data_IF_812559279917
#
_entry.id   IF_812559279917
#
_cell.length_a   1.000
_cell.length_b   1.000
_cell.length_c   1.000
_cell.angle_alpha   90.00
_cell.angle_beta   90.00
_cell.angle_gamma   90.00
#
_symmetry.space_group_name_H-M   'P 1'
#
loop_
_entity.id
_entity.type
_entity.pdbx_description
1 polymer ?
#
# COMPACT_ATOMS: atom_id res chain seq x y z
N UNK A 1 32.85 5.03 -20.41
CA UNK A 1 31.57 4.91 -19.01
C UNK A 1 30.11 4.59 -19.54
N UNK A 2 29.77 5.02 -20.72
CA UNK A 2 28.55 4.32 -20.98
C UNK A 2 28.59 2.90 -21.19
N UNK A 3 29.68 2.03 -21.80
CA UNK A 3 29.77 1.09 -22.04
C UNK A 3 29.66 0.33 -21.05
N UNK A 4 30.84 0.56 -19.75
CA UNK A 4 30.89 0.54 -18.50
C UNK A 4 29.22 -0.25 -18.14
N UNK A 5 28.43 1.46 -18.24
CA UNK A 5 26.98 1.07 -17.44
C UNK A 5 25.98 0.19 -18.11
N UNK A 6 26.25 0.08 -19.41
CA UNK A 6 25.63 -1.30 -20.41
C UNK A 6 25.74 -2.53 -19.89
N UNK A 7 27.49 -2.63 -20.02
CA UNK A 7 27.46 -4.34 -19.58
C UNK A 7 27.06 -4.79 -18.11
N UNK A 8 27.13 -3.22 -16.90
CA UNK A 8 27.03 -3.50 -15.76
C UNK A 8 25.44 -3.77 -15.69
N UNK A 9 24.38 -3.44 -16.37
CA UNK A 9 22.85 -3.05 -16.31
C UNK A 9 22.68 -5.14 -17.02
N UNK A 10 23.35 -5.17 -18.21
CA UNK A 10 22.75 -6.60 -18.66
C UNK A 10 23.51 -7.66 -17.84
N UNK A 11 24.54 -7.52 -17.15
CA UNK A 11 25.20 -8.39 -16.15
C UNK A 11 24.01 -8.47 -14.70
N UNK A 12 23.12 -7.54 -14.34
CA UNK A 12 22.06 -7.37 -12.91
C UNK A 12 20.73 -8.12 -13.89
N UNK A 13 20.65 -7.69 -14.92
CA UNK A 13 19.28 -8.49 -15.73
C UNK A 13 19.57 -9.93 -15.53
N UNK A 14 20.81 -10.74 -16.11
CA UNK A 14 21.38 -12.19 -16.39
C UNK A 14 20.99 -12.63 -15.13
N UNK A 15 21.27 -12.25 -14.02
CA UNK A 15 21.54 -12.59 -12.56
C UNK A 15 20.34 -12.62 -12.09
N UNK A 16 19.69 -11.32 -12.43
CA UNK A 16 18.06 -10.78 -11.75
C UNK A 16 17.15 -12.12 -12.36
N UNK A 17 17.38 -12.15 -13.56
CA UNK A 17 16.68 -13.29 -14.74
C UNK A 17 16.80 -14.45 -14.24
N UNK A 18 17.68 -15.20 -13.54
CA UNK A 18 17.56 -16.40 -13.16
C UNK A 18 17.33 -17.02 -11.91
N UNK A 19 16.65 -15.98 -11.04
CA UNK A 19 16.31 -15.96 -9.54
C UNK A 19 14.60 -15.63 -9.93
N UNK A 20 14.04 -16.84 -8.68
CA UNK A 20 12.73 -16.43 -8.46
C UNK A 20 12.29 -15.40 -7.60
N UNK A 21 11.44 -14.68 -8.33
CA UNK A 21 11.17 -13.11 -7.72
C UNK A 21 9.96 -13.04 -6.98
N UNK A 22 9.78 -12.31 -5.82
CA UNK A 22 8.38 -11.54 -5.65
C UNK A 22 9.06 -10.17 -5.90
N UNK A 23 8.53 -9.44 -6.64
CA UNK A 23 7.95 -8.12 -7.14
C UNK A 23 6.79 -7.35 -6.85
N UNK A 24 7.51 -6.70 -5.84
CA UNK A 24 6.68 -5.58 -5.26
C UNK A 24 6.10 -4.08 -5.91
N UNK A 25 5.43 -4.05 -6.48
CA UNK A 25 4.82 -3.17 -7.07
C UNK A 25 4.26 -1.70 -6.90
N UNK A 26 4.51 -0.69 -6.81
CA UNK A 26 3.95 0.47 -6.13
C UNK A 26 4.23 0.63 -4.99
N UNK A 27 5.04 0.26 -4.15
CA UNK A 27 5.23 0.57 -2.90
C UNK A 27 5.47 1.91 -2.65
N UNK A 28 5.02 2.45 -1.30
CA UNK A 28 5.07 3.87 -0.97
C UNK A 28 6.42 4.76 -0.48
N UNK A 29 6.43 5.35 -1.44
CA UNK A 29 7.56 6.63 -1.33
C UNK A 29 7.31 7.74 -1.09
N UNK A 30 6.23 8.37 -0.49
CA UNK A 30 5.40 9.20 -0.65
C UNK A 30 4.97 9.64 1.29
N UNK A 31 4.89 10.61 1.19
CA UNK A 31 4.55 11.40 2.93
C UNK A 31 3.70 10.52 4.13
N UNK A 32 2.94 9.40 3.46
CA UNK A 32 1.76 8.84 4.47
C UNK A 32 2.57 7.91 4.78
N UNK A 33 2.74 7.68 6.27
CA UNK A 33 3.14 6.90 7.79
C UNK A 33 2.53 5.56 7.13
N UNK A 34 1.25 5.60 7.15
CA UNK A 34 0.12 4.60 7.19
C UNK A 34 0.39 3.88 5.93
N UNK A 35 0.85 4.63 4.59
CA UNK A 35 0.95 3.28 3.43
C UNK A 35 2.30 3.03 3.59
N UNK A 36 3.14 3.79 3.74
CA UNK A 36 4.41 3.09 4.44
C UNK A 36 4.54 2.30 5.03
N UNK A 37 3.80 1.93 6.26
CA UNK A 37 3.54 0.83 7.18
C UNK A 37 2.66 -0.49 6.33
N UNK A 38 1.96 -0.29 5.36
CA UNK A 38 1.39 -1.30 4.55
C UNK A 38 2.54 -1.97 3.80
N UNK A 39 3.47 -1.50 3.49
CA UNK A 39 4.78 -1.90 2.64
C UNK A 39 5.31 -1.77 3.57
N UNK A 40 5.67 -2.11 4.85
CA UNK A 40 6.91 -2.29 6.03
C UNK A 40 6.33 -3.75 6.17
N UNK A 41 4.91 -4.18 6.29
CA UNK A 41 4.35 -5.01 6.69
C UNK A 41 4.79 -6.15 5.27
N UNK A 42 4.30 -5.82 4.44
CA UNK A 42 4.45 -6.72 3.17
C UNK A 42 5.25 -7.23 2.93
N UNK A 43 6.56 -6.52 3.38
CA UNK A 43 7.78 -6.78 3.42
C UNK A 43 8.70 -8.05 4.02
N UNK A 44 7.97 -7.97 5.68
CA UNK A 44 8.03 -8.71 6.03
C UNK A 44 7.21 -10.26 6.47
N UNK A 45 6.31 -9.73 5.91
CA UNK A 45 5.18 -11.31 5.13
C UNK A 45 6.08 -12.08 4.09
N UNK A 46 6.44 -11.16 3.08
CA UNK A 46 7.01 -11.97 1.65
C UNK A 46 8.25 -12.30 2.46
N UNK A 47 9.64 -11.88 3.65
CA UNK A 47 10.59 -12.17 3.95
C UNK A 47 10.01 -13.69 4.79
N UNK A 48 9.11 -13.60 5.32
CA UNK A 48 8.77 -14.74 6.42
C UNK A 48 8.00 -15.59 5.42
N UNK A 49 7.47 -15.64 4.74
CA UNK A 49 6.25 -16.66 4.21
C UNK A 49 7.08 -17.05 2.64
N UNK A 50 7.92 -16.23 1.78
CA UNK A 50 8.46 -16.46 0.51
C UNK A 50 9.75 -16.70 0.72
N UNK A 51 10.54 -16.92 1.84
CA UNK A 51 12.14 -16.82 1.78
C UNK A 51 13.16 -17.43 0.88
N UNK A 52 12.26 -18.31 -0.19
CA UNK A 52 12.72 -18.65 -1.56
C UNK A 52 12.87 -17.53 -2.88
N UNK A 53 12.21 -16.72 -2.74
CA UNK A 53 12.09 -15.85 -3.71
C UNK A 53 12.79 -14.06 -3.32
N UNK A 54 13.63 -14.43 -4.00
CA UNK A 54 14.14 -13.03 -4.04
C UNK A 54 13.60 -11.50 -4.47
N UNK A 55 13.34 -10.35 -3.32
CA UNK A 55 12.43 -9.33 -3.15
C UNK A 55 12.83 -8.50 -3.99
N UNK A 56 12.49 -7.87 -5.45
CA UNK A 56 12.91 -6.73 -5.99
C UNK A 56 11.52 -5.80 -5.41
N UNK A 57 11.79 -4.51 -5.46
CA UNK A 57 10.85 -3.24 -4.90
C UNK A 57 11.25 -2.83 -6.29
N UNK A 58 9.63 -1.57 -6.81
CA UNK A 58 9.54 -0.79 -7.50
C UNK A 58 8.77 0.07 -6.79
N UNK A 59 9.11 1.53 -6.39
CA UNK A 59 7.78 2.40 -5.86
C UNK A 59 7.34 2.86 -6.79
N UNK A 60 5.84 3.49 -6.76
CA UNK A 60 4.98 3.79 -7.44
C UNK A 60 6.14 4.77 -9.12
N UNK A 61 6.99 5.78 -8.14
CA UNK A 61 7.76 6.78 -9.19
C UNK A 61 8.69 5.66 -9.89
N UNK A 62 9.24 4.46 -9.60
CA UNK A 62 10.36 3.82 -10.50
C UNK A 62 9.47 3.14 -11.62
N UNK A 63 8.53 2.77 -11.13
CA UNK A 63 8.07 1.15 -12.66
C UNK A 63 8.02 2.12 -13.76
N UNK A 64 7.50 3.43 -13.84
CA UNK A 64 7.27 3.98 -14.80
C UNK A 64 8.76 3.93 -15.49
N UNK A 65 9.61 4.25 -14.91
CA UNK A 65 10.84 4.92 -15.25
C UNK A 65 11.74 3.61 -15.58
N UNK A 66 11.58 2.69 -14.96
CA UNK A 66 12.45 0.89 -14.96
C UNK A 66 11.69 0.30 -15.55
N UNK A 67 10.43 0.76 -16.24
CA UNK A 67 9.62 -0.44 -17.29
C UNK A 67 10.34 -1.58 -17.98
N UNK A 68 11.32 -0.92 -18.72
CA UNK A 68 11.96 -1.83 -19.39
C UNK A 68 13.22 -2.77 -18.78
N UNK A 69 13.47 -2.08 -17.76
CA UNK A 69 13.85 -2.65 -17.07
C UNK A 69 13.56 -4.23 -16.28
N UNK A 70 12.25 -3.84 -15.26
CA UNK A 70 11.35 -4.65 -14.97
C UNK A 70 11.20 -5.58 -15.97
N UNK A 71 10.54 -5.71 -17.26
CA UNK A 71 10.26 -6.27 -18.31
C UNK A 71 11.90 -7.48 -18.78
N UNK A 72 12.43 -6.63 -18.86
CA UNK A 72 13.80 -7.45 -18.88
C UNK A 72 14.22 -8.32 -17.72
N UNK A 73 13.78 -8.26 -16.72
CA UNK A 73 13.96 -9.45 -15.51
C UNK A 73 13.06 -10.29 -15.17
N UNK A 74 12.02 -10.16 -15.75
CA UNK A 74 10.90 -10.82 -15.28
C UNK A 74 10.84 -12.98 -15.98
N UNK A 75 11.00 -13.25 -15.50
CA UNK A 75 11.01 -15.09 -15.85
C UNK A 75 9.48 -15.54 -15.06
N UNK A 76 9.10 -16.81 -15.50
CA UNK A 76 7.47 -17.49 -15.33
C UNK A 76 7.59 -17.92 -14.17
N UNK A 77 8.55 -18.11 -13.11
CA UNK A 77 8.47 -18.52 -11.58
C UNK A 77 7.95 -17.16 -11.13
N UNK A 78 7.86 -15.71 -11.33
CA UNK A 78 8.04 -14.84 -10.46
C UNK A 78 6.71 -14.07 -10.51
N UNK A 79 6.32 -13.58 -8.93
CA UNK A 79 5.14 -13.19 -8.47
C UNK A 79 5.17 -11.52 -8.49
N UNK A 80 3.94 -11.28 -9.06
CA UNK A 80 3.40 -9.42 -8.86
C UNK A 80 2.82 -9.31 -7.28
N UNK A 81 3.16 -8.62 -6.76
CA UNK A 81 2.81 -8.51 -5.66
C UNK A 81 2.41 -6.72 -5.57
N UNK A 82 1.01 -6.46 -5.98
CA UNK A 82 0.59 -5.20 -5.60
C UNK A 82 0.50 -4.58 -4.60
N UNK A 83 1.04 -3.52 -3.95
CA UNK A 83 0.78 -2.60 -2.98
C UNK A 83 -0.71 -2.73 -2.50
N UNK A 84 -0.83 -2.76 -0.95
CA UNK A 84 -2.20 -2.88 -0.37
C UNK A 84 -2.56 -1.45 -0.17
N UNK A 85 -3.66 -0.83 0.36
CA UNK A 85 -4.11 0.31 0.05
C UNK A 85 -5.85 0.67 0.00
N UNK A 86 -6.19 2.14 -0.45
CA UNK A 86 -7.52 2.60 -0.85
C UNK A 86 -7.25 3.09 -2.35
N UNK A 87 -6.66 2.46 -3.22
CA UNK A 87 -6.18 2.76 -4.59
C UNK A 87 -6.67 1.85 -5.63
N UNK A 88 -7.13 0.87 -5.66
CA UNK A 88 -8.21 0.18 -6.31
C UNK A 88 -9.15 1.00 -6.83
N UNK A 89 -9.14 1.07 -8.22
CA UNK A 89 -10.37 2.07 -8.51
C UNK A 89 -9.98 3.47 -9.24
N UNK A 90 -11.60 4.58 -8.99
CA UNK A 90 -11.37 5.68 -10.13
C UNK A 90 -10.70 7.00 -8.89
N UNK A 91 -10.83 6.37 -7.59
CA UNK A 91 -10.31 7.20 -6.73
C UNK A 91 -8.82 8.08 -7.42
N UNK A 92 -8.26 6.78 -7.70
CA UNK A 92 -6.50 7.35 -7.90
C UNK A 92 -6.15 6.43 -9.38
N UNK A 93 -6.52 7.27 -10.34
CA UNK A 93 -7.10 6.54 -11.86
C UNK A 93 -5.23 5.89 -12.51
N UNK A 94 -4.28 6.70 -11.82
CA UNK A 94 -3.38 6.80 -12.31
C UNK A 94 -2.42 5.30 -11.90
N UNK A 95 -2.87 5.03 -10.54
CA UNK A 95 -2.93 3.72 -9.81
C UNK A 95 -3.34 2.63 -10.28
N UNK A 96 -4.47 3.10 -10.51
CA UNK A 96 -5.58 1.64 -11.29
C UNK A 96 -4.78 1.63 -12.28
N UNK A 97 -4.66 2.61 -13.59
CA UNK A 97 -4.04 2.12 -14.55
C UNK A 97 -2.91 1.28 -14.43
N UNK A 98 -1.69 1.35 -13.26
CA UNK A 98 -0.41 0.56 -13.18
C UNK A 98 -1.14 -0.94 -12.73
N UNK A 99 -1.88 -0.78 -12.26
CA UNK A 99 -2.47 -2.01 -11.71
C UNK A 99 -2.83 -2.58 -12.91
N UNK A 100 -4.02 -2.16 -13.87
CA UNK A 100 -4.26 -3.18 -14.87
C UNK A 100 -3.37 -3.11 -16.41
N UNK A 101 -2.10 -2.65 -15.75
CA UNK A 101 -1.00 -2.86 -16.87
C UNK A 101 -0.04 -3.93 -16.28
N UNK A 102 -0.03 -4.08 -15.44
CA UNK A 102 0.86 -4.85 -14.90
C UNK A 102 0.02 -6.66 -15.24
N UNK A 103 -1.20 -6.64 -14.74
CA UNK A 103 -1.92 -7.49 -15.25
C UNK A 103 -2.07 -7.88 -16.70
N UNK A 104 -2.33 -7.06 -17.56
CA UNK A 104 -2.08 -6.54 -19.05
C UNK A 104 -0.67 -7.68 -19.62
N UNK A 105 -0.05 -7.15 -18.86
CA UNK A 105 1.62 -7.56 -19.39
C UNK A 105 2.41 -9.13 -19.16
N UNK A 106 1.99 -9.26 -17.95
CA UNK A 106 2.29 -10.59 -17.55
C UNK A 106 1.02 -11.43 -17.47
N UNK A 107 0.37 -12.33 -18.41
CA UNK A 107 -0.45 -12.36 -18.22
C UNK A 107 -0.09 -14.31 -17.92
N UNK A 108 0.87 -14.71 -17.90
CA UNK A 108 1.33 -15.70 -17.43
C UNK A 108 1.71 -15.60 -16.11
N UNK A 109 2.24 -14.84 -15.39
CA UNK A 109 3.06 -14.76 -13.87
C UNK A 109 1.41 -14.59 -13.06
N UNK A 110 1.94 -14.95 -11.97
CA UNK A 110 1.01 -15.05 -10.70
C UNK A 110 0.55 -13.49 -10.54
N UNK A 111 -0.57 -12.82 -10.04
CA UNK A 111 -0.40 -11.26 -10.00
C UNK A 111 -1.40 -11.37 -8.88
N UNK A 112 -0.55 -10.86 -8.05
CA UNK A 112 -1.52 -10.83 -6.42
C UNK A 112 -1.61 -9.14 -5.93
N UNK A 113 -2.93 -8.64 -5.87
CA UNK A 113 -3.20 -7.64 -5.47
C UNK A 113 -3.24 -7.75 -3.90
N UNK A 114 -2.31 -6.91 -3.31
CA UNK A 114 -2.91 -6.83 -1.56
C UNK A 114 -3.86 -6.25 -1.13
N UNK A 115 -4.60 -6.57 0.00
CA UNK A 115 -5.61 -5.94 0.84
C UNK A 115 -5.77 -4.50 0.33
N UNK A 116 -7.31 -4.11 -0.60
CA UNK A 116 -7.78 -2.66 -0.68
C UNK A 116 -8.75 -2.28 -0.60
N UNK A 117 -9.03 -1.13 -0.23
CA UNK A 117 -10.13 -0.61 -0.49
C UNK A 117 -10.78 -0.73 -2.01
N UNK A 118 -12.05 -0.40 -2.34
CA UNK A 118 -12.22 -0.95 -3.78
C UNK A 118 -13.51 -0.13 -3.81
N UNK A 119 -13.05 1.26 -4.93
CA UNK A 119 -13.92 2.28 -4.86
C UNK A 119 -13.89 2.69 -6.56
N UNK A 120 -15.49 3.00 -7.24
CA UNK A 120 -15.62 3.66 -8.63
C UNK A 120 -16.50 4.40 -8.04
N UNK A 121 -16.45 5.49 -8.59
CA UNK A 121 -17.50 6.82 -8.59
C UNK A 121 -18.58 6.26 -9.45
N UNK A 122 -19.66 6.85 -9.45
CA UNK A 122 -21.17 6.23 -10.07
C UNK A 122 -21.18 7.36 -11.47
N UNK A 123 -20.55 8.35 -11.52
CA UNK A 123 -20.43 9.07 -12.83
C UNK A 123 -19.55 8.54 -13.86
N UNK A 124 -19.70 9.09 -15.32
CA UNK A 124 -19.41 8.77 -16.59
C UNK A 124 -17.81 8.13 -16.14
N UNK A 125 -17.27 8.95 -15.42
CA UNK A 125 -15.63 8.38 -15.31
C UNK A 125 -15.55 7.29 -14.44
N UNK A 126 -16.19 7.12 -13.37
CA UNK A 126 -16.07 5.94 -12.56
C UNK A 126 -16.49 4.62 -13.57
N UNK A 127 -17.62 4.69 -14.25
CA UNK A 127 -18.27 3.61 -15.07
C UNK A 127 -17.20 3.32 -16.03
N UNK A 128 -16.69 4.17 -16.56
CA UNK A 128 -16.12 3.56 -17.65
C UNK A 128 -14.52 2.97 -17.14
N UNK A 129 -13.52 3.40 -16.17
CA UNK A 129 -12.72 3.02 -15.08
C UNK A 129 -13.52 1.38 -14.90
N UNK A 130 -14.13 1.19 -14.38
CA UNK A 130 -14.99 -0.02 -13.69
C UNK A 130 -14.78 -0.99 -15.03
N UNK A 131 -15.24 -0.86 -16.46
CA UNK A 131 -15.11 -1.13 -17.86
C UNK A 131 -14.65 -1.80 -18.03
N UNK A 132 -13.05 -0.74 -17.99
CA UNK A 132 -11.61 -1.41 -18.49
C UNK A 132 -10.94 -2.22 -17.50
N UNK A 133 -11.33 -2.21 -16.21
CA UNK A 133 -10.39 -3.09 -15.09
C UNK A 133 -11.79 -3.89 -15.12
N UNK A 134 -12.98 -4.40 -15.58
CA UNK A 134 -13.72 -5.75 -15.89
C UNK A 134 -12.83 -6.17 -16.93
N UNK A 135 -12.73 -5.82 -17.80
CA UNK A 135 -12.10 -6.21 -19.04
C UNK A 135 -10.59 -7.00 -18.83
N UNK A 136 -9.97 -6.05 -18.15
CA UNK A 136 -8.70 -6.39 -17.60
C UNK A 136 -8.25 -7.84 -16.69
N UNK A 137 -9.28 -7.45 -15.84
CA UNK A 137 -8.89 -8.43 -14.51
C UNK A 137 -9.92 -10.07 -14.67
N UNK A 138 -10.87 -9.65 -15.52
CA UNK A 138 -11.38 -11.14 -15.89
C UNK A 138 -10.80 -11.92 -16.61
N UNK A 139 -10.31 -11.44 -17.57
CA UNK A 139 -9.27 -11.98 -18.51
C UNK A 139 -7.98 -12.67 -17.91
N UNK A 140 -7.48 -12.63 -16.95
CA UNK A 140 -5.96 -12.79 -16.28
C UNK A 140 -6.25 -14.24 -15.20
N UNK A 141 -5.75 -15.46 -15.59
CA UNK A 141 -6.41 -16.94 -15.27
C UNK A 141 -5.37 -16.43 -13.52
N UNK A 142 -4.59 -15.95 -13.24
CA UNK A 142 -3.86 -16.10 -12.18
C UNK A 142 -3.90 -14.80 -11.39
N UNK A 143 -5.18 -13.86 -11.34
CA UNK A 143 -5.25 -12.97 -10.22
C UNK A 143 -5.72 -12.94 -8.98
N UNK A 144 -5.63 -12.80 -8.17
CA UNK A 144 -6.10 -12.83 -6.85
C UNK A 144 -5.88 -11.83 -6.19
N UNK A 145 -7.09 -11.11 -5.72
CA UNK A 145 -7.58 -9.67 -5.29
C UNK A 145 -7.70 -9.94 -3.87
N UNK A 146 -7.36 -9.44 -2.61
CA UNK A 146 -7.53 -8.87 -1.78
C UNK A 146 -8.17 -7.54 -1.29
N UNK A 147 -9.26 -7.97 -0.66
CA UNK A 147 -9.97 -7.00 -0.31
C UNK A 147 -10.42 -6.67 1.08
N UNK A 148 -10.23 -5.46 1.59
CA UNK A 148 -9.87 -5.25 3.57
C UNK A 148 -10.73 -4.85 4.16
N UNK A 149 -12.29 -4.52 3.65
CA UNK A 149 -13.25 -4.60 3.74
C UNK A 149 -14.34 -5.21 3.03
N UNK A 150 -15.27 -5.38 3.83
CA UNK A 150 -16.90 -6.26 3.59
C UNK A 150 -17.42 -6.12 2.16
N UNK A 151 -17.44 -4.58 2.21
CA UNK A 151 -18.45 -3.99 0.86
C UNK A 151 -17.49 -4.41 -0.15
N UNK A 152 -15.71 -3.77 -0.30
CA UNK A 152 -14.69 -4.18 -1.32
C UNK A 152 -14.64 -5.66 -1.49
N UNK A 153 -15.05 -6.20 -1.24
CA UNK A 153 -14.85 -7.91 -1.24
C UNK A 153 -16.36 -8.07 -1.73
N UNK A 154 -17.78 -7.63 -1.49
CA UNK A 154 -18.77 -7.46 -2.22
C UNK A 154 -18.54 -7.50 -3.91
N UNK A 155 -17.92 -6.39 -3.86
CA UNK A 155 -17.69 -5.73 -5.23
C UNK A 155 -16.57 -6.40 -5.89
N UNK A 156 -15.70 -6.81 -5.92
CA UNK A 156 -14.75 -7.81 -5.96
C UNK A 156 -15.52 -9.13 -6.80
N UNK A 157 -15.81 -9.71 -5.62
CA UNK A 157 -16.98 -10.86 -6.32
C UNK A 157 -17.55 -10.59 -7.49
N UNK A 158 -18.49 -9.27 -7.57
CA UNK A 158 -19.51 -8.95 -8.08
C UNK A 158 -19.10 -8.79 -9.49
N UNK A 159 -17.99 -7.75 -10.14
CA UNK A 159 -17.27 -7.38 -10.82
C UNK A 159 -15.92 -7.58 -11.43
N UNK A 160 -14.91 -8.41 -10.58
CA UNK A 160 -14.35 -9.46 -11.39
C UNK A 160 -14.74 -10.75 -10.73
N UNK A 161 -15.32 -11.28 -11.73
CA UNK A 161 -16.09 -13.13 -11.13
C UNK A 161 -14.85 -14.30 -11.50
N UNK A 162 -14.12 -13.72 -12.10
CA UNK A 162 -13.06 -14.96 -12.69
C UNK A 162 -11.37 -14.14 -12.21
N UNK A 163 -11.75 -13.69 -11.29
CA UNK A 163 -10.49 -13.34 -10.20
C UNK A 163 -10.82 -13.79 -8.98
N UNK A 164 -9.73 -15.07 -8.62
CA UNK A 164 -9.82 -14.97 -7.08
C UNK A 164 -9.87 -14.42 -6.17
N UNK A 165 -10.92 -13.45 -5.56
CA UNK A 165 -11.40 -12.43 -4.32
C UNK A 165 -11.30 -13.34 -3.01
N UNK A 166 -10.60 -12.70 -2.36
CA UNK A 166 -10.73 -12.80 -0.67
C UNK A 166 -10.88 -11.78 0.64
N UNK A 167 -11.42 -12.00 1.52
CA UNK A 167 -11.28 -11.44 2.43
C UNK A 167 -10.02 -11.33 3.36
N UNK A 168 -8.78 -10.09 3.59
CA UNK A 168 -8.28 -10.19 4.82
C UNK A 168 -7.90 -8.80 5.09
N UNK A 169 -7.53 -8.53 6.18
CA UNK A 169 -7.79 -7.26 6.92
C UNK A 169 -6.18 -6.56 6.33
N UNK A 170 -6.46 -5.23 6.19
CA UNK A 170 -5.50 -4.28 6.09
C UNK A 170 -3.89 -4.33 6.70
N UNK A 171 -2.54 -4.83 5.55
CA UNK A 171 -1.41 -5.02 5.69
C UNK A 171 -1.40 -4.69 6.82
N UNK A 172 -1.38 -3.21 7.69
CA UNK A 172 -0.51 -2.72 8.89
C UNK A 172 -1.12 -3.74 10.05
N UNK A 173 -1.70 -4.32 10.08
CA UNK A 173 -2.29 -5.45 10.78
C UNK A 173 -0.63 -6.39 11.38
N UNK A 174 -0.11 -6.30 10.51
CA UNK A 174 0.96 -7.40 10.48
C UNK A 174 2.30 -7.16 11.15
N UNK A 175 2.20 -6.10 11.26
CA UNK A 175 3.22 -4.84 12.23
C UNK A 175 3.02 -5.32 13.57
N UNK A 176 3.02 -6.38 14.30
CA UNK A 176 2.92 -6.62 15.56
C UNK A 176 4.15 -5.97 16.00
N UNK A 177 3.74 -5.14 16.74
CA UNK A 177 5.18 -4.41 17.82
C UNK A 177 4.76 -4.60 19.42
N UNK A 178 5.26 -4.68 20.24
CA UNK A 178 5.42 -5.14 21.87
C UNK A 178 6.38 -3.74 22.08
N UNK A 179 6.10 -2.98 22.43
CA UNK A 179 7.28 -2.12 23.01
C UNK A 179 7.33 -1.77 24.47
N UNK A 180 6.29 -2.24 25.62
CA UNK A 180 5.89 -2.46 26.68
C UNK A 180 6.20 -1.27 27.49
N UNK A 181 5.88 -0.30 26.65
CA UNK A 181 5.57 1.38 27.32
C UNK A 181 4.37 1.24 28.40
N UNK A 182 4.70 2.26 29.73
CA UNK A 182 3.66 2.68 30.35
C UNK A 182 3.22 3.93 29.33
N UNK A 183 1.62 3.32 29.55
CA UNK A 183 0.79 4.06 28.54
C UNK A 183 0.12 5.61 29.76
N UNK A 184 0.28 7.10 28.80
CA UNK A 184 -0.24 7.93 29.45
C UNK A 184 -0.87 8.81 28.41
N UNK A 185 -1.73 9.71 28.58
CA UNK A 185 -2.32 11.25 27.60
C UNK A 185 -2.88 10.72 27.06
N UNK A 186 -3.33 11.41 26.23
CA UNK A 186 -3.99 11.64 25.05
C UNK A 186 -3.35 11.90 23.30
N UNK A 187 -3.61 11.31 22.57
CA UNK A 187 -2.94 11.55 21.15
C UNK A 187 -4.31 11.69 19.79
N UNK A 188 -4.24 12.74 19.81
CA UNK A 188 -5.22 13.55 18.47
C UNK A 188 -4.32 12.95 17.05
N UNK A 189 -4.73 12.13 16.38
CA UNK A 189 -4.38 11.98 14.73
C UNK A 189 -5.40 12.32 14.28
N UNK A 190 -5.90 13.48 13.54
CA UNK A 190 -6.62 13.71 12.76
C UNK A 190 -6.27 14.73 11.13
N UNK A 191 -7.71 14.18 10.53
CA UNK A 191 -7.13 14.66 9.23
C UNK A 191 -7.25 16.04 8.75
N UNK A 192 -6.37 16.88 7.78
CA UNK A 192 -6.03 17.72 7.31
C UNK A 192 -6.81 18.15 6.10
N UNK A 193 -6.59 16.90 4.98
CA UNK A 193 -7.19 16.78 4.11
C UNK A 193 -8.42 17.07 3.59
N UNK A 194 -8.40 16.89 1.87
CA UNK A 194 -9.90 16.96 1.54
C UNK A 194 -10.73 15.59 1.62
N UNK A 195 -10.09 14.76 2.05
CA UNK A 195 -10.88 13.41 2.23
C UNK A 195 -11.49 13.30 3.77
N UNK A 196 -11.52 14.88 4.19
CA UNK A 196 -11.80 14.46 5.85
C UNK A 196 -13.80 14.74 5.32
N UNK A 197 -14.36 14.46 6.14
CA UNK A 197 -15.80 13.81 6.36
C UNK A 197 -16.61 14.46 7.29
N UNK A 198 -16.21 15.06 8.18
CA UNK A 198 -16.39 15.74 9.92
C UNK A 198 -16.99 17.13 9.26
N UNK A 199 -17.74 18.02 9.93
CA UNK A 199 -18.48 19.10 9.41
C UNK A 199 -17.44 20.48 10.90
N UNK A 200 -16.87 19.34 11.99
CA UNK A 200 -16.26 19.41 12.50
C UNK A 200 -14.66 20.08 12.23
N UNK A 201 -14.14 21.13 12.68
CA UNK A 201 -12.52 21.19 12.61
C UNK A 201 -11.61 20.42 13.11
N UNK A 202 -10.42 20.30 12.99
CA UNK A 202 -9.05 19.33 13.78
C UNK A 202 -8.94 19.84 14.88
N UNK A 203 -9.01 21.48 14.41
CA UNK A 203 -8.48 22.71 15.86
C UNK A 203 -9.71 22.64 16.90
N UNK A 204 -10.86 22.50 16.57
CA UNK A 204 -12.15 22.10 17.67
C UNK A 204 -12.10 21.07 18.30
N UNK A 205 -11.67 19.61 17.68
CA UNK A 205 -11.59 18.48 18.20
C UNK A 205 -10.48 18.28 19.04
N UNK A 206 -9.36 19.19 18.64
CA UNK A 206 -8.24 19.22 19.46
C UNK A 206 -8.63 19.92 20.90
N UNK A 207 -9.30 21.01 20.38
CA UNK A 207 -9.77 21.97 21.86
C UNK A 207 -10.53 21.64 22.89
N UNK A 208 -11.38 21.02 22.25
CA UNK A 208 -12.62 19.69 22.97
C UNK A 208 -11.49 18.70 23.71
N UNK A 209 -10.55 17.72 23.51
CA UNK A 209 -9.68 16.83 23.70
C UNK A 209 -8.89 17.98 25.08
N UNK A 210 -8.25 19.04 24.85
CA UNK A 210 -7.24 19.64 25.83
C UNK A 210 -8.40 20.49 27.36
N UNK A 211 -9.49 20.20 27.09
CA UNK A 211 -10.21 20.26 28.10
C UNK A 211 -10.62 19.13 29.38
N UNK A 212 -10.00 18.09 28.65
CA UNK A 212 -9.87 16.93 29.48
C UNK A 212 -8.36 16.74 29.77
N UNK A 213 -7.28 16.86 28.77
CA UNK A 213 -6.23 16.72 28.70
C UNK A 213 -5.85 17.35 28.05
N UNK A 214 -4.88 19.06 29.29
CA UNK A 214 -4.42 20.12 28.66
C UNK A 214 -2.71 19.66 28.15
N UNK A 215 -2.28 18.65 27.93
CA UNK A 215 -0.96 17.94 27.47
C UNK A 215 -1.66 17.24 26.23
N UNK A 216 -2.68 17.04 25.73
CA UNK A 216 -2.97 16.10 24.57
C UNK A 216 -2.06 16.90 23.06
N UNK A 217 -1.25 15.41 22.72
CA UNK A 217 -0.85 15.63 21.34
C UNK A 217 -1.69 15.47 20.23
N UNK A 218 -1.17 16.44 19.20
CA UNK A 218 -1.44 16.24 18.11
C UNK A 218 -0.89 16.01 16.81
N UNK A 219 -1.06 14.95 15.99
CA UNK A 219 -0.08 14.35 14.91
C UNK A 219 -1.46 13.99 13.76
N UNK A 220 -0.38 14.00 12.85
CA UNK A 220 -0.50 13.50 11.49
C UNK A 220 -0.62 11.99 10.69
N UNK A 221 -0.24 11.25 10.62
CA UNK A 221 0.23 10.11 9.42
C UNK A 221 0.99 11.01 8.39
N UNK A 222 1.14 12.09 8.10
CA UNK A 222 1.75 12.84 7.00
C UNK A 222 3.46 13.11 7.48
N UNK A 223 4.06 12.38 6.89
CA UNK A 223 5.55 13.07 7.45
C UNK A 223 6.35 14.41 6.81
N UNK A 224 7.30 15.14 7.01
CA UNK A 224 7.40 16.51 6.61
C UNK A 224 7.99 16.27 5.22
N UNK A 225 8.28 15.13 4.77
CA UNK A 225 9.48 14.71 3.17
C UNK A 225 8.54 13.34 3.22
N UNK A 226 8.92 13.07 1.56
CA UNK A 226 8.83 11.53 1.29
C UNK A 226 9.42 10.85 1.97
N UNK A 227 8.98 9.45 2.33
CA UNK A 227 9.89 8.43 3.13
C UNK A 227 10.41 7.57 2.36
N UNK A 228 12.02 7.98 2.17
CA UNK A 228 12.50 6.87 1.28
C UNK A 228 12.38 5.38 2.03
N UNK A 229 12.60 4.55 1.08
CA UNK A 229 12.76 3.02 1.25
C UNK A 229 13.85 2.52 2.08
N UNK A 230 15.09 3.37 2.39
CA UNK A 230 16.09 3.63 3.84
C UNK A 230 15.30 3.52 4.63
N UNK A 231 14.62 4.55 4.88
CA UNK A 231 14.29 5.62 5.98
C UNK A 231 12.65 4.58 6.92
N UNK A 232 12.27 3.95 5.80
CA UNK A 232 10.71 3.42 6.03
C UNK A 232 10.46 2.82 7.18
N UNK A 233 11.27 1.73 7.53
CA UNK A 233 10.97 0.99 8.77
C UNK A 233 11.58 1.81 10.21
N UNK A 234 12.40 2.50 10.32
CA UNK A 234 12.78 3.77 11.00
C UNK A 234 11.64 4.65 11.20
N UNK A 235 11.05 5.28 10.08
CA UNK A 235 9.47 6.09 10.29
C UNK A 235 8.89 5.66 10.99
N UNK A 236 8.12 4.61 10.23
CA UNK A 236 7.42 3.60 10.57
C UNK A 236 7.12 3.63 12.36
N UNK A 237 8.24 2.85 12.90
CA UNK A 237 9.28 2.34 14.11
C UNK A 237 8.43 3.70 15.01
N UNK A 238 9.22 5.02 14.91
CA UNK A 238 8.87 6.23 15.41
C UNK A 238 7.08 6.07 15.69
N UNK A 239 6.37 6.27 14.74
CA UNK A 239 5.11 6.43 14.48
C UNK A 239 4.14 5.68 15.54
N UNK A 240 4.76 4.58 15.04
CA UNK A 240 4.30 3.33 16.32
C UNK A 240 4.29 3.36 17.50
N UNK A 241 5.62 4.06 18.00
CA UNK A 241 6.32 4.61 19.38
C UNK A 241 5.07 5.20 20.03
N UNK A 242 4.74 6.13 18.91
CA UNK A 242 4.06 7.30 19.81
C UNK A 242 2.68 7.24 20.10
N UNK A 243 2.16 6.12 19.36
CA UNK A 243 0.56 5.27 19.76
C UNK A 243 1.17 4.93 20.87
N UNK A 244 1.64 3.60 21.10
CA UNK A 244 2.34 2.88 22.15
C UNK A 244 2.37 3.53 23.38
N UNK A 245 2.72 5.05 23.73
CA UNK A 245 2.77 5.90 24.44
C UNK A 245 1.50 6.22 24.75
N UNK A 246 0.47 6.13 23.94
CA UNK A 246 -0.68 7.05 24.35
C UNK A 246 -1.75 5.60 25.14
N UNK A 247 -2.28 6.46 26.21
CA UNK A 247 -3.56 5.69 26.95
C UNK A 247 -4.69 5.72 26.20
N UNK A 248 -4.79 7.07 25.76
CA UNK A 248 -6.26 7.29 24.54
C UNK A 248 -5.60 7.82 23.66
N UNK A 249 -6.02 7.38 22.23
CA UNK A 249 -6.20 7.84 20.96
C UNK A 249 -7.67 8.00 20.26
N UNK A 250 -7.72 9.50 19.93
CA UNK A 250 -8.60 10.49 18.96
C UNK A 250 -8.31 10.44 17.74
N UNK A 251 -8.91 9.50 16.48
CA UNK A 251 -8.34 9.85 15.31
C UNK A 251 -10.21 9.19 14.44
N UNK A 252 -9.65 10.29 12.98
CA UNK A 252 -10.78 9.97 11.95
C UNK A 252 -9.66 9.59 10.86
N UNK A 253 -8.37 8.89 10.80
CA UNK A 253 -7.64 7.48 10.25
C UNK A 253 -7.56 6.78 10.47
N UNK A 254 -7.78 6.12 9.31
CA UNK A 254 -8.05 4.75 9.57
C UNK A 254 -6.28 4.07 9.65
N UNK A 255 -5.25 4.28 9.81
CA UNK A 255 -3.86 4.11 9.72
C UNK A 255 -3.90 5.26 10.99
N UNK A 256 -4.32 5.79 12.18
CA UNK A 256 -4.24 5.87 12.92
C UNK A 256 -5.19 5.18 14.20
N UNK A 257 -5.97 4.57 13.82
CA UNK A 257 -6.92 3.86 14.72
C UNK A 257 -6.27 2.21 14.48
N UNK A 258 -5.51 2.28 13.23
CA UNK A 258 -5.37 0.44 13.45
C UNK A 258 -3.37 0.50 14.04
N UNK A 259 -2.99 1.98 14.15
CA UNK A 259 -1.41 1.92 15.12
C UNK A 259 -2.16 1.94 16.87
N UNK A 260 -3.39 2.58 16.89
CA UNK A 260 -3.46 1.73 18.66
C UNK A 260 -4.12 1.14 19.05
#
# INVERSE_FOLDING_TARGET
YVWQQQTYIQQQVSELRQKKKAIMIATAEHQNIGDAAITLAEQDILRRYFPDYYQVEFSTYEVERKYDFLQAIINAEDIFIMNGGGNLGSLYPAEEELHRRIVTDFPNNQVIILPQSIFFSEDDFGRQQLDLSQQVYNNHRKLTIFARGAESYAFACKHFPNAHAALMPDMAFALKRNYGFKRSGVLACLRTDDERVLSVTSEQILDMIKTVDPKAECRTNIAPKDISRVDRAAVVNAELQCYAHSQVVVTDRLHGMLFA
#
